data_IF_090383675872
#
_entry.id   IF_090383675872
#
_cell.length_a   1.000
_cell.length_b   1.000
_cell.length_c   1.000
_cell.angle_alpha   90.00
_cell.angle_beta   90.00
_cell.angle_gamma   90.00
#
_symmetry.space_group_name_H-M   'P 1'
#
loop_
_entity.id
_entity.type
_entity.pdbx_description
1 polymer ?
#
# COMPACT_ATOMS: atom_id res chain seq x y z
N UNK A 1 8.46 -11.40 -9.19
CA UNK A 1 8.41 -12.48 -10.45
C UNK A 1 9.60 -13.43 -9.90
N UNK A 2 9.56 -14.63 -8.42
CA UNK A 2 9.64 -16.14 -8.02
C UNK A 2 9.66 -16.98 -8.69
N UNK A 3 11.30 -17.09 -9.69
CA UNK A 3 11.27 -18.18 -10.76
C UNK A 3 11.65 -19.53 -9.34
N UNK A 4 10.81 -19.94 -8.98
CA UNK A 4 10.96 -21.52 -7.92
C UNK A 4 12.05 -22.25 -8.87
N UNK A 5 13.05 -22.48 -8.25
CA UNK A 5 14.34 -23.83 -8.50
C UNK A 5 13.77 -24.65 -9.38
N UNK A 6 12.46 -25.52 -8.98
CA UNK A 6 12.35 -26.60 -9.27
C UNK A 6 11.55 -25.79 -10.44
N UNK A 7 10.90 -25.10 -11.03
CA UNK A 7 10.92 -24.74 -12.64
C UNK A 7 12.20 -24.56 -13.85
N UNK A 8 13.14 -24.13 -12.69
CA UNK A 8 14.49 -24.27 -13.35
C UNK A 8 15.05 -25.42 -13.43
N UNK A 9 15.01 -26.87 -13.04
CA UNK A 9 15.47 -27.76 -13.44
C UNK A 9 14.63 -29.16 -13.88
N UNK A 10 13.70 -28.83 -14.66
CA UNK A 10 12.60 -29.30 -15.24
C UNK A 10 12.86 -29.93 -16.40
N UNK A 11 14.50 -29.36 -17.13
CA UNK A 11 14.79 -30.21 -18.27
C UNK A 11 15.91 -30.04 -17.75
N UNK A 12 16.77 -31.38 -17.61
CA UNK A 12 18.20 -31.64 -16.78
C UNK A 12 18.81 -31.68 -17.54
N UNK A 13 20.62 -30.84 -17.62
CA UNK A 13 21.57 -30.97 -18.19
C UNK A 13 22.16 -32.26 -16.94
N UNK A 14 23.00 -33.04 -17.04
CA UNK A 14 23.22 -33.99 -15.91
C UNK A 14 24.64 -33.28 -15.58
N UNK A 15 24.78 -32.27 -15.36
CA UNK A 15 26.13 -31.93 -14.93
C UNK A 15 25.76 -31.04 -14.05
N UNK A 16 26.02 -31.49 -12.48
CA UNK A 16 25.55 -30.08 -11.26
C UNK A 16 26.68 -28.99 -11.33
N UNK A 17 27.97 -28.55 -11.79
CA UNK A 17 28.74 -27.85 -12.34
C UNK A 17 27.57 -26.36 -13.16
N UNK A 18 27.17 -27.26 -14.48
CA UNK A 18 26.67 -26.20 -15.35
C UNK A 18 25.43 -25.69 -14.97
N UNK A 19 24.67 -26.43 -13.77
CA UNK A 19 23.61 -26.19 -13.29
C UNK A 19 24.13 -24.86 -12.07
N UNK A 20 24.86 -24.99 -11.30
CA UNK A 20 25.10 -24.02 -10.49
C UNK A 20 25.73 -22.33 -11.25
N UNK A 21 26.20 -23.00 -12.06
CA UNK A 21 26.61 -21.88 -13.36
C UNK A 21 25.22 -21.43 -13.68
N UNK A 22 24.56 -21.53 -14.05
CA UNK A 22 23.09 -21.27 -14.79
C UNK A 22 22.75 -20.50 -13.36
N UNK A 23 22.49 -21.10 -12.37
CA UNK A 23 21.43 -20.66 -11.30
C UNK A 23 22.30 -19.01 -10.74
N UNK A 24 23.88 -18.96 -10.55
CA UNK A 24 24.04 -17.90 -10.06
C UNK A 24 24.14 -16.61 -11.27
N UNK A 25 24.37 -17.11 -12.66
CA UNK A 25 24.04 -16.13 -13.49
C UNK A 25 22.60 -15.59 -13.84
N UNK A 26 21.13 -16.63 -13.47
CA UNK A 26 20.04 -16.10 -12.87
C UNK A 26 19.53 -15.33 -12.00
N UNK A 27 20.52 -15.68 -10.78
CA UNK A 27 20.85 -14.81 -9.26
C UNK A 27 21.14 -13.33 -9.55
N UNK A 28 22.24 -13.28 -10.52
CA UNK A 28 22.62 -11.98 -10.83
C UNK A 28 21.98 -11.00 -11.98
N UNK A 29 21.62 -11.55 -12.61
CA UNK A 29 20.17 -10.76 -13.23
C UNK A 29 19.34 -10.33 -12.75
N UNK A 30 18.96 -11.27 -12.16
CA UNK A 30 17.90 -11.11 -11.04
C UNK A 30 18.44 -9.66 -10.01
N UNK A 31 19.62 -9.93 -9.93
CA UNK A 31 20.04 -8.97 -8.55
C UNK A 31 20.22 -7.33 -9.45
N UNK A 32 20.33 -7.36 -10.22
CA UNK A 32 21.10 -6.54 -11.26
C UNK A 32 19.26 -5.67 -11.62
N UNK A 33 18.32 -6.67 -11.96
CA UNK A 33 17.22 -6.06 -12.43
C UNK A 33 16.15 -5.68 -11.42
N UNK A 34 16.67 -5.91 -10.16
CA UNK A 34 16.07 -5.50 -8.71
C UNK A 34 16.83 -4.44 -8.66
N UNK A 35 17.67 -4.35 -8.37
CA UNK A 35 18.36 -2.92 -8.21
C UNK A 35 18.28 -1.64 -9.57
N UNK A 36 18.44 -2.30 -10.40
CA UNK A 36 17.77 -1.37 -12.08
C UNK A 36 16.51 -0.68 -11.45
N UNK A 37 15.03 -1.82 -11.05
CA UNK A 37 13.66 -1.14 -10.65
C UNK A 37 13.79 -0.30 -9.60
N UNK A 38 14.95 -0.85 -8.13
CA UNK A 38 14.81 0.22 -7.63
C UNK A 38 15.09 1.76 -7.52
N UNK A 39 15.85 1.55 -8.04
CA UNK A 39 16.89 2.97 -9.24
C UNK A 39 16.05 3.51 -10.05
N UNK A 40 15.15 2.92 -11.06
CA UNK A 40 14.10 4.09 -11.80
C UNK A 40 12.73 4.25 -10.94
N UNK A 41 12.48 3.14 -9.32
CA UNK A 41 11.55 3.74 -8.47
C UNK A 41 11.73 5.08 -7.82
N UNK A 42 12.98 5.68 -8.26
CA UNK A 42 13.83 6.86 -7.49
C UNK A 42 14.26 6.31 -6.17
N UNK A 43 14.77 5.40 -5.55
CA UNK A 43 14.68 4.84 -3.84
C UNK A 43 16.05 5.82 -3.88
N UNK A 44 17.07 6.92 -4.57
CA UNK A 44 17.90 7.77 -4.43
C UNK A 44 17.48 9.00 -4.78
N UNK A 45 15.91 9.19 -5.73
CA UNK A 45 15.50 10.65 -5.79
C UNK A 45 15.43 11.64 -4.55
N UNK A 46 15.76 12.85 -4.63
CA UNK A 46 15.24 13.67 -3.29
C UNK A 46 13.86 13.76 -3.42
N UNK A 47 13.20 13.47 -2.30
CA UNK A 47 11.81 13.98 -2.07
C UNK A 47 12.01 15.30 -1.62
N UNK A 48 11.49 16.50 -2.51
CA UNK A 48 10.89 17.70 -2.52
C UNK A 48 9.60 18.12 -1.46
N UNK A 49 9.44 18.36 -0.35
CA UNK A 49 8.31 18.67 -0.15
C UNK A 49 7.56 20.37 -0.33
N UNK A 50 7.04 20.59 -1.37
CA UNK A 50 6.48 21.90 -1.35
C UNK A 50 5.16 22.60 -0.90
N UNK A 51 4.14 23.65 -0.84
CA UNK A 51 3.11 23.69 -0.32
C UNK A 51 2.36 24.10 -1.65
N UNK A 52 0.95 23.38 -1.37
CA UNK A 52 0.11 23.15 -2.57
C UNK A 52 -1.50 23.62 -2.26
N UNK A 53 -2.27 22.95 -3.49
CA UNK A 53 -3.92 23.03 -2.69
C UNK A 53 -4.26 21.87 -3.44
N UNK A 54 -4.63 20.81 -2.02
CA UNK A 54 -5.80 19.46 -2.58
C UNK A 54 -6.61 20.13 -2.93
N UNK A 55 -6.94 19.66 -4.29
CA UNK A 55 -8.24 20.43 -4.81
C UNK A 55 -9.72 20.31 -4.47
N UNK A 56 -9.74 19.25 -3.47
CA UNK A 56 -10.82 18.65 -2.98
C UNK A 56 -12.05 18.31 -3.73
N UNK A 57 -13.08 18.27 -3.19
CA UNK A 57 -14.68 17.69 -4.21
C UNK A 57 -14.98 16.51 -3.52
N UNK A 58 -16.53 15.76 -4.44
CA UNK A 58 -17.10 15.07 -3.74
C UNK A 58 -16.22 13.76 -4.07
N UNK A 59 -15.89 12.63 -2.81
CA UNK A 59 -14.90 11.47 -2.74
C UNK A 59 -16.17 10.70 -2.80
N UNK A 60 -16.32 9.96 -4.08
CA UNK A 60 -16.63 8.56 -3.76
C UNK A 60 -15.88 7.18 -3.45
N UNK A 61 -15.81 6.50 -2.69
CA UNK A 61 -14.59 5.78 -2.15
C UNK A 61 -15.34 4.46 -1.59
N UNK A 62 -14.18 3.38 -1.72
CA UNK A 62 -14.59 2.17 -0.81
C UNK A 62 -13.30 2.41 0.48
N UNK A 63 -13.93 2.01 2.12
CA UNK A 63 -13.30 2.52 2.64
C UNK A 63 -12.85 1.00 3.07
N UNK A 64 -11.78 0.17 2.80
CA UNK A 64 -10.43 -0.98 3.27
C UNK A 64 -9.91 -0.86 4.38
N UNK A 65 -9.80 -2.52 5.10
CA UNK A 65 -8.82 -2.33 6.11
C UNK A 65 -7.90 -3.60 5.69
N UNK A 66 -6.67 -2.47 5.43
CA UNK A 66 -5.66 -4.39 4.59
C UNK A 66 -4.53 -2.95 4.80
N UNK A 67 -3.24 -3.64 4.29
CA UNK A 67 -1.96 -3.16 4.29
C UNK A 67 -2.03 -1.91 3.25
N UNK A 68 -1.14 -1.04 3.23
CA UNK A 68 -1.35 0.28 2.20
C UNK A 68 -0.84 -0.09 1.18
N UNK A 69 -0.29 -1.49 0.63
CA UNK A 69 0.28 -2.61 -0.45
C UNK A 69 -1.04 -2.81 -1.20
N UNK A 70 -1.74 -2.92 -0.85
CA UNK A 70 -3.31 -3.02 -1.58
C UNK A 70 -4.35 -1.99 -1.97
N UNK A 71 -3.91 -0.71 -1.55
CA UNK A 71 -4.36 0.19 -2.06
C UNK A 71 -4.19 0.44 -3.76
N UNK A 72 -3.37 0.12 -4.22
CA UNK A 72 -3.08 -0.09 -5.77
C UNK A 72 -3.96 -0.83 -6.50
N UNK A 73 -4.65 -2.11 -5.67
CA UNK A 73 -5.57 -2.72 -6.31
C UNK A 73 -6.68 -2.48 -6.22
N UNK A 74 -7.13 -1.94 -4.98
CA UNK A 74 -8.19 -0.97 -4.63
C UNK A 74 -8.49 0.10 -6.05
N UNK A 75 -7.60 1.15 -6.18
CA UNK A 75 -7.35 2.12 -7.25
C UNK A 75 -8.06 1.32 -8.81
N UNK A 76 -7.48 0.11 -9.07
CA UNK A 76 -7.68 -0.47 -10.01
C UNK A 76 -9.02 -0.98 -10.67
N UNK A 77 -9.21 -1.21 -9.27
CA UNK A 77 -10.61 -1.86 -9.36
C UNK A 77 -11.82 -0.89 -9.47
N UNK A 78 -11.74 0.15 -9.01
CA UNK A 78 -11.89 1.61 -9.54
C UNK A 78 -12.42 1.78 -10.18
N UNK A 79 -11.18 2.22 -11.04
CA UNK A 79 -11.09 2.16 -12.54
C UNK A 79 -11.69 1.13 -13.18
N UNK A 80 -11.56 0.21 -13.15
CA UNK A 80 -12.40 -0.81 -14.20
C UNK A 80 -14.30 -0.82 -13.58
N UNK A 81 -14.30 -0.31 -12.19
CA UNK A 81 -15.96 0.35 -12.31
C UNK A 81 -16.32 1.62 -12.88
N UNK A 82 -15.63 1.96 -13.29
CA UNK A 82 -15.58 3.25 -14.10
C UNK A 82 -15.74 3.02 -15.80
N UNK A 83 -15.07 1.52 -16.20
CA UNK A 83 -14.94 1.40 -17.55
C UNK A 83 -14.03 1.68 -18.12
N UNK A 84 -13.07 2.47 -17.38
CA UNK A 84 -11.35 3.05 -17.97
C UNK A 84 -11.07 1.99 -17.84
N UNK A 85 -10.56 0.81 -19.37
CA UNK A 85 -9.92 -0.10 -19.59
C UNK A 85 -8.86 0.54 -20.47
N UNK A 86 -7.36 -0.63 -20.10
CA UNK A 86 -6.53 -0.44 -20.88
C UNK A 86 -6.48 -0.19 -22.03
N UNK A 87 -7.34 -0.91 -22.71
CA UNK A 87 -7.53 -1.70 -24.16
C UNK A 87 -8.16 -0.27 -24.87
N UNK A 88 -8.45 1.08 -24.86
CA UNK A 88 -8.74 2.10 -25.35
C UNK A 88 -10.44 2.09 -25.45
N UNK A 89 -11.51 2.69 -25.49
CA UNK A 89 -12.17 3.32 -26.61
C UNK A 89 -12.56 5.00 -26.20
N UNK A 90 -12.17 5.59 -24.63
CA UNK A 90 -12.50 6.45 -24.17
C UNK A 90 -11.27 7.40 -23.09
N UNK A 91 -10.19 7.83 -23.50
CA UNK A 91 -9.66 8.64 -22.50
C UNK A 91 -10.66 9.87 -21.72
N UNK A 92 -10.76 9.53 -20.78
CA UNK A 92 -11.30 10.88 -20.06
C UNK A 92 -9.98 11.37 -19.66
N UNK A 93 -9.80 12.80 -19.68
CA UNK A 93 -8.90 13.48 -18.67
C UNK A 93 -8.29 13.04 -18.06
N UNK A 94 -6.72 12.41 -18.24
CA UNK A 94 -5.97 12.40 -17.57
C UNK A 94 -6.60 11.73 -16.56
N UNK A 95 -6.34 10.00 -16.43
CA UNK A 95 -7.40 9.49 -15.69
C UNK A 95 -6.96 9.43 -14.47
N UNK A 96 -6.06 9.67 -14.00
CA UNK A 96 -5.21 9.71 -12.82
C UNK A 96 -4.89 11.00 -11.68
N UNK A 97 -6.02 12.19 -12.51
CA UNK A 97 -5.89 13.40 -11.42
C UNK A 97 -6.75 13.35 -10.84
N UNK A 98 -7.64 11.97 -10.72
CA UNK A 98 -8.65 12.16 -10.24
C UNK A 98 -9.29 10.58 -8.80
N UNK A 99 -8.10 9.97 -9.49
CA UNK A 99 -8.35 8.56 -8.62
C UNK A 99 -7.63 8.54 -7.48
N UNK A 100 -7.66 9.12 -5.96
CA UNK A 100 -7.01 8.93 -4.27
C UNK A 100 -7.03 8.52 -3.78
N UNK A 101 -5.95 8.00 -3.14
CA UNK A 101 -6.41 6.90 -2.02
C UNK A 101 -5.79 7.84 -0.66
N UNK A 102 -6.91 8.06 0.22
CA UNK A 102 -6.39 8.40 1.51
C UNK A 102 -6.49 7.34 2.64
N UNK A 103 -4.37 7.63 3.02
CA UNK A 103 -4.54 7.22 4.63
C UNK A 103 -4.50 7.61 5.44
N UNK A 104 -5.46 6.96 6.45
CA UNK A 104 -6.52 7.21 7.48
C UNK A 104 -5.73 6.93 8.75
N UNK A 105 -4.42 5.99 8.72
CA UNK A 105 -3.94 5.23 9.99
C UNK A 105 -2.28 5.32 9.95
N UNK A 106 -2.17 5.60 10.62
CA UNK A 106 -0.68 5.45 11.22
C UNK A 106 0.09 4.55 11.42
N UNK A 107 0.63 3.71 10.24
CA UNK A 107 1.27 2.37 10.28
C UNK A 107 2.17 2.21 11.07
N UNK A 108 3.01 3.27 12.16
CA UNK A 108 3.76 2.96 13.61
C UNK A 108 2.40 2.59 14.99
N UNK A 109 1.37 2.92 14.62
CA UNK A 109 0.45 2.88 15.76
C UNK A 109 -0.55 2.17 15.25
N UNK A 110 -1.41 1.63 14.56
CA UNK A 110 -2.00 0.49 14.00
C UNK A 110 -1.23 -0.43 13.58
N UNK A 111 -1.81 -1.70 13.05
CA UNK A 111 -0.24 -2.87 13.39
C UNK A 111 -0.97 -2.71 11.88
N UNK A 112 0.14 -3.83 10.74
CA UNK A 112 0.13 -4.57 9.71
C UNK A 112 -1.24 -4.96 9.44
N UNK A 113 -1.65 -5.09 8.21
CA UNK A 113 -2.59 -5.76 7.82
C UNK A 113 -4.11 -5.36 8.37
N UNK A 114 -3.99 -4.48 9.31
CA UNK A 114 -4.94 -3.80 10.01
C UNK A 114 -5.23 -1.81 9.35
N UNK A 115 -4.38 -1.94 9.06
CA UNK A 115 -4.43 0.19 8.49
C UNK A 115 -5.69 0.28 7.69
N UNK A 116 -6.31 1.30 7.79
CA UNK A 116 -7.12 1.40 7.23
C UNK A 116 -6.75 2.46 6.14
N UNK A 117 -7.66 2.48 5.05
CA UNK A 117 -7.40 3.26 4.00
C UNK A 117 -8.89 4.06 3.02
N UNK A 118 -9.04 4.86 2.26
CA UNK A 118 -9.96 5.08 1.44
C UNK A 118 -9.72 5.19 -0.06
N UNK A 119 -10.01 4.24 -1.03
CA UNK A 119 -9.57 4.82 -2.17
C UNK A 119 -10.47 4.92 -3.04
N UNK A 120 -11.26 5.93 -3.76
CA UNK A 120 -11.81 6.23 -4.46
C UNK A 120 -11.43 7.63 -5.83
N UNK A 121 -13.07 7.68 -6.19
CA UNK A 121 -12.52 9.05 -7.03
C UNK A 121 -12.97 10.49 -6.51
N UNK A 122 -12.20 11.26 -7.05
CA UNK A 122 -12.94 12.62 -6.28
C UNK A 122 -13.24 13.68 -7.68
N UNK A 123 -14.40 13.92 -7.36
CA UNK A 123 -15.28 14.40 -8.40
C UNK A 123 -15.54 15.71 -8.44
N UNK A 124 -15.66 16.44 -9.36
CA UNK A 124 -15.49 17.55 -9.61
C UNK A 124 -17.17 18.16 -9.88
N UNK A 125 -17.29 19.74 -10.35
CA UNK A 125 -18.51 19.65 -10.94
C UNK A 125 -19.08 19.33 -12.09
N UNK A 126 -19.48 18.21 -12.71
CA UNK A 126 -19.86 18.02 -13.96
C UNK A 126 -19.88 16.33 -13.86
N UNK A 127 -18.99 15.64 -13.04
CA UNK A 127 -18.57 14.21 -13.05
C UNK A 127 -19.91 13.13 -12.39
N UNK A 128 -21.38 13.52 -12.70
CA UNK A 128 -22.32 13.22 -11.73
C UNK A 128 -22.64 11.80 -12.67
N UNK A 129 -22.00 11.57 -13.76
CA UNK A 129 -22.13 10.06 -14.92
C UNK A 129 -20.95 9.25 -14.07
N UNK A 130 -19.89 9.98 -13.52
CA UNK A 130 -18.88 8.33 -12.70
C UNK A 130 -19.99 8.44 -11.84
N UNK A 131 -20.17 9.34 -10.50
CA UNK A 131 -20.81 9.31 -9.61
C UNK A 131 -22.08 8.11 -9.50
N UNK A 132 -23.29 8.09 -10.45
CA UNK A 132 -23.69 7.49 -10.15
C UNK A 132 -23.33 6.12 -10.83
N UNK A 133 -22.05 5.91 -11.71
CA UNK A 133 -21.65 4.17 -11.85
C UNK A 133 -21.18 3.57 -11.06
N UNK A 134 -20.29 4.20 -10.17
CA UNK A 134 -19.70 4.04 -8.85
C UNK A 134 -20.81 3.29 -8.01
N UNK A 135 -21.84 3.79 -7.64
CA UNK A 135 -23.15 4.11 -6.56
C UNK A 135 -23.95 2.85 -7.49
N UNK A 136 -24.03 2.63 -8.91
CA UNK A 136 -24.92 1.90 -9.05
C UNK A 136 -23.99 0.40 -9.12
N UNK A 137 -22.57 -0.07 -8.98
CA UNK A 137 -21.66 -1.13 -8.50
C UNK A 137 -21.97 -1.71 -7.13
N UNK A 138 -22.67 -0.77 -6.78
CA UNK A 138 -22.63 -0.97 -4.91
C UNK A 138 -24.13 -2.24 -5.20
N UNK A 139 -25.08 -2.01 -6.23
CA UNK A 139 -25.92 -3.12 -6.32
C UNK A 139 -25.51 -4.57 -6.55
N UNK A 140 -24.15 -4.67 -6.74
CA UNK A 140 -23.70 -6.22 -7.01
C UNK A 140 -23.17 -6.61 -5.77
N UNK A 141 -23.07 -5.95 -5.07
CA UNK A 141 -21.88 -6.14 -3.63
C UNK A 141 -23.20 -6.57 -2.93
N UNK A 142 -22.92 -7.51 -1.68
CA UNK A 142 -24.05 -8.27 -0.77
C UNK A 142 -23.83 -7.25 0.40
N UNK A 143 -24.85 -6.63 0.88
CA UNK A 143 -24.55 -5.83 2.28
C UNK A 143 -24.11 -6.35 3.65
N UNK A 144 -23.86 -7.51 3.61
CA UNK A 144 -23.51 -8.08 5.20
C UNK A 144 -22.07 -8.91 5.01
N UNK A 145 -21.17 -8.20 3.90
CA UNK A 145 -19.56 -8.37 3.70
C UNK A 145 -18.99 -7.21 3.76
N UNK A 146 -18.35 -7.35 5.10
CA UNK A 146 -17.13 -6.16 5.52
C UNK A 146 -15.77 -6.97 4.51
N UNK A 147 -15.66 -6.94 3.44
CA UNK A 147 -14.87 -6.93 2.47
C UNK A 147 -13.05 -6.81 3.22
N UNK A 148 -12.25 -7.54 3.01
CA UNK A 148 -11.07 -6.83 3.05
C UNK A 148 -10.43 -6.62 1.79
N UNK A 149 -11.33 -7.29 0.91
CA UNK A 149 -11.08 -7.27 -0.54
C UNK A 149 -11.93 -6.03 -1.27
N UNK A 150 -11.40 -5.50 -1.98
CA UNK A 150 -12.08 -4.10 -3.08
C UNK A 150 -13.37 -4.39 -3.66
N UNK A 151 -13.69 -5.72 -4.44
CA UNK A 151 -14.16 -5.82 -5.33
C UNK A 151 -15.76 -6.15 -4.23
N UNK A 152 -15.28 -6.28 -2.74
CA UNK A 152 -16.38 -6.66 -2.29
C UNK A 152 -16.91 -5.58 -1.13
N UNK A 153 -16.53 -4.73 -1.04
CA UNK A 153 -16.58 -3.31 -0.55
C UNK A 153 -17.65 -2.08 -1.24
N UNK A 154 -18.53 -1.60 -0.26
CA UNK A 154 -19.57 -0.70 -0.84
C UNK A 154 -19.01 0.42 -1.18
N UNK A 155 -19.20 1.23 -2.04
CA UNK A 155 -19.14 2.41 -2.51
C UNK A 155 -19.66 4.01 -1.42
N UNK A 156 -18.88 4.58 -0.70
CA UNK A 156 -19.14 5.29 0.49
C UNK A 156 -19.12 6.80 -0.23
N UNK A 157 -20.06 8.13 0.34
CA UNK A 157 -19.79 9.27 -0.44
C UNK A 157 -19.39 10.19 0.73
N UNK A 158 -18.53 10.69 0.49
CA UNK A 158 -17.66 11.86 1.88
C UNK A 158 -17.72 13.28 0.83
N UNK A 159 -17.67 14.02 1.77
CA UNK A 159 -17.34 15.58 0.86
C UNK A 159 -15.38 16.12 1.58
N UNK A 160 -14.57 15.98 0.35
CA UNK A 160 -13.20 16.56 1.22
C UNK A 160 -13.30 18.01 0.67
N UNK A 161 -12.61 18.68 1.42
CA UNK A 161 -12.65 20.14 1.37
C UNK A 161 -11.29 20.51 0.70
N UNK A 162 -10.97 21.94 -0.03
CA UNK A 162 -10.23 22.10 -0.28
C UNK A 162 -9.02 23.03 0.01
N UNK A 163 -8.14 22.48 0.54
CA UNK A 163 -7.27 22.84 1.48
C UNK A 163 -5.70 23.40 1.25
N UNK A 164 -4.90 23.91 1.89
CA UNK A 164 -3.91 24.19 1.69
C UNK A 164 -3.01 22.48 2.32
N UNK A 165 -1.95 22.07 1.23
CA UNK A 165 -1.33 20.82 2.05
C UNK A 165 0.03 20.99 1.34
N UNK A 166 0.59 20.68 2.43
CA UNK A 166 2.54 19.64 1.85
C UNK A 166 1.96 19.08 0.65
N UNK A 167 2.76 19.24 -0.32
CA UNK A 167 3.16 18.18 -1.66
C UNK A 167 4.26 17.67 -1.86
N UNK A 168 4.36 16.53 -2.22
CA UNK A 168 5.48 15.57 -2.66
C UNK A 168 5.07 15.10 -3.56
N UNK A 169 6.29 14.83 -4.69
CA UNK A 169 5.71 14.41 -6.16
C UNK A 169 7.56 13.18 -5.99
N UNK A 170 6.77 11.88 -6.59
CA UNK A 170 7.48 10.97 -6.43
C UNK A 170 7.18 10.05 -7.54
N UNK A 171 8.31 9.36 -7.89
CA UNK A 171 8.39 8.42 -9.57
C UNK A 171 7.71 7.53 -8.93
N UNK A 172 6.92 6.42 -10.24
CA UNK A 172 5.99 5.57 -9.59
C UNK A 172 5.90 5.05 -10.57
N UNK A 173 6.21 3.45 -10.01
CA UNK A 173 6.51 2.33 -10.95
C UNK A 173 5.45 1.25 -10.96
N UNK A 174 4.71 1.33 -9.91
CA UNK A 174 3.17 0.69 -9.80
C UNK A 174 3.41 -1.00 -8.97
N UNK A 175 4.56 -0.90 -8.49
CA UNK A 175 5.19 -2.16 -7.79
C UNK A 175 5.70 -1.85 -6.33
N UNK A 176 6.27 -3.16 -5.97
CA UNK A 176 6.29 -3.06 -4.95
C UNK A 176 7.52 -2.29 -4.27
N UNK A 177 8.16 -1.20 -5.29
CA UNK A 177 8.87 -0.66 -5.00
C UNK A 177 8.20 0.72 -4.47
N UNK A 178 7.16 0.98 -5.33
CA UNK A 178 6.05 1.98 -5.31
C UNK A 178 5.86 2.07 -3.35
N UNK A 179 5.19 0.84 -2.96
CA UNK A 179 4.82 0.48 -2.01
C UNK A 179 5.72 0.70 -0.52
N UNK A 180 7.03 0.03 -1.36
CA UNK A 180 8.21 0.32 -0.18
C UNK A 180 8.74 1.70 0.17
N UNK A 181 9.06 2.81 -1.12
CA UNK A 181 9.09 3.65 -1.30
C UNK A 181 8.30 4.51 -0.11
N UNK A 182 6.73 4.55 -0.33
CA UNK A 182 5.97 5.36 0.29
C UNK A 182 6.35 5.10 2.04
N UNK A 183 6.18 3.67 2.04
CA UNK A 183 6.74 3.43 3.67
C UNK A 183 7.83 3.68 4.32
N UNK A 184 8.51 4.17 4.28
CA UNK A 184 10.41 4.40 3.99
C UNK A 184 10.60 5.65 3.97
N UNK A 185 9.84 5.83 2.60
CA UNK A 185 10.67 7.56 2.29
C UNK A 185 9.29 8.32 2.14
N UNK A 186 8.40 8.44 2.01
CA UNK A 186 7.53 9.66 1.80
C UNK A 186 6.58 9.24 3.23
N UNK A 187 6.37 8.85 3.78
CA UNK A 187 5.86 8.91 4.85
C UNK A 187 6.58 9.13 5.83
N UNK A 188 7.73 8.75 6.41
CA UNK A 188 8.40 9.40 7.16
C UNK A 188 9.31 11.02 7.26
N UNK A 189 9.48 11.36 5.55
CA UNK A 189 9.50 12.41 5.51
C UNK A 189 8.33 13.24 5.91
N UNK A 190 6.81 12.94 5.66
CA UNK A 190 5.96 13.89 5.60
C UNK A 190 5.58 13.72 7.18
N UNK A 191 6.00 12.64 7.88
CA UNK A 191 6.22 13.22 9.39
C UNK A 191 7.05 13.96 10.03
N UNK A 192 8.68 13.92 9.75
CA UNK A 192 9.15 15.03 10.04
C UNK A 192 8.40 16.48 9.33
N UNK A 193 8.19 16.48 8.83
CA UNK A 193 7.59 17.65 7.97
C UNK A 193 6.68 18.34 8.94
N UNK A 194 5.54 17.24 9.49
CA UNK A 194 4.23 17.70 10.25
C UNK A 194 4.97 18.36 11.33
N UNK A 195 6.00 17.33 12.14
CA UNK A 195 6.31 17.83 13.14
C UNK A 195 7.06 19.02 13.51
N UNK A 196 7.93 19.34 12.50
CA UNK A 196 8.49 20.87 12.15
C UNK A 196 7.13 21.87 12.31
N UNK A 197 6.34 21.38 11.62
CA UNK A 197 5.08 22.11 11.46
C UNK A 197 3.63 22.54 12.63
N UNK A 198 4.35 21.20 13.78
CA UNK A 198 3.25 20.94 14.95
C UNK A 198 1.90 20.79 14.16
N UNK A 199 2.11 19.97 13.42
CA UNK A 199 0.33 19.58 12.97
C UNK A 199 0.61 17.93 14.00
N UNK A 200 -0.17 18.11 14.04
CA UNK A 200 -0.36 16.22 14.98
C UNK A 200 -1.11 15.13 14.29
N UNK A 201 -1.49 15.06 13.10
CA UNK A 201 -2.50 14.12 12.70
C UNK A 201 -2.14 14.06 11.41
N UNK A 202 -1.55 13.20 10.78
CA UNK A 202 -0.89 12.88 9.40
C UNK A 202 -1.47 11.98 8.52
N UNK A 203 -2.70 12.71 8.31
CA UNK A 203 -3.02 12.22 7.01
C UNK A 203 -2.52 12.20 5.41
N UNK A 204 -2.08 10.88 5.05
CA UNK A 204 -1.58 10.93 3.91
C UNK A 204 -2.56 11.05 2.66
N UNK A 205 -2.63 11.62 1.60
CA UNK A 205 -3.33 11.19 0.61
C UNK A 205 -2.10 10.97 -1.15
N UNK A 206 -2.64 10.13 -1.38
CA UNK A 206 -1.76 10.02 -2.78
C UNK A 206 -2.98 9.55 -3.72
N UNK A 207 -2.09 10.05 -5.23
CA UNK A 207 -3.03 10.49 -6.35
C UNK A 207 -1.46 9.68 -7.59
N UNK A 208 -1.63 9.44 -8.50
CA UNK A 208 -0.51 8.46 -9.44
C UNK A 208 -1.05 8.63 -10.62
N UNK A 209 -0.21 9.06 -11.48
CA UNK A 209 -0.33 9.68 -12.70
C UNK A 209 0.68 8.15 -13.62
N UNK A 210 0.06 7.35 -14.44
CA UNK A 210 0.58 6.28 -15.37
C UNK A 210 1.23 7.18 -16.30
N UNK A 211 0.40 8.24 -17.14
CA UNK A 211 1.06 8.86 -18.56
C UNK A 211 2.28 9.20 -17.81
N UNK A 212 2.46 10.21 -16.39
CA UNK A 212 3.75 11.29 -16.15
C UNK A 212 4.43 10.20 -15.55
N UNK A 213 3.88 8.85 -14.88
CA UNK A 213 4.84 8.27 -14.10
C UNK A 213 5.21 8.59 -12.87
N UNK A 214 4.36 8.90 -12.25
CA UNK A 214 4.39 10.08 -10.91
C UNK A 214 3.59 9.84 -9.92
N UNK A 215 3.85 10.10 -8.36
CA UNK A 215 3.19 10.12 -7.94
C UNK A 215 2.70 10.80 -6.96
N UNK A 216 1.89 12.00 -6.38
CA UNK A 216 1.41 13.11 -6.33
C UNK A 216 1.24 12.90 -4.44
N UNK A 217 1.80 13.01 -3.65
CA UNK A 217 1.29 13.15 -2.09
C UNK A 217 0.75 14.16 -1.59
N UNK A 218 -0.36 14.26 -1.29
CA UNK A 218 -1.09 15.60 -0.21
C UNK A 218 -0.74 14.96 1.25
N UNK A 219 -0.26 15.92 2.29
CA UNK A 219 -0.28 16.21 4.11
C UNK A 219 -1.32 17.20 3.62
N UNK A 220 -2.63 17.63 4.09
CA UNK A 220 -3.38 18.35 4.32
C UNK A 220 -3.03 19.19 6.06
N UNK A 221 -3.17 20.24 5.70
CA UNK A 221 -2.36 21.41 6.60
C UNK A 221 -3.64 21.79 7.43
N UNK A 222 -4.54 21.83 7.18
CA UNK A 222 -5.89 22.29 7.63
C UNK A 222 -7.38 21.56 7.72
N UNK A 223 -8.02 20.67 8.59
CA UNK A 223 -9.37 20.67 8.23
C UNK A 223 -9.04 18.94 8.25
N UNK A 224 -8.35 18.68 9.10
CA UNK A 224 -7.44 17.01 8.94
C UNK A 224 -8.97 16.20 9.51
N UNK A 225 -9.36 16.69 10.33
CA UNK A 225 -10.75 15.94 11.29
C UNK A 225 -11.60 15.30 10.03
N UNK A 226 -11.70 16.68 8.40
CA UNK A 226 -12.78 15.90 7.50
C UNK A 226 -12.36 15.30 6.37
N UNK A 227 -11.00 14.38 6.70
CA UNK A 227 -10.38 13.46 5.57
C UNK A 227 -10.31 12.30 6.37
N UNK A 228 -11.00 12.15 7.70
CA UNK A 228 -11.21 11.18 8.41
C UNK A 228 -12.37 10.36 7.75
N UNK A 229 -13.42 11.00 7.17
CA UNK A 229 -14.40 10.23 6.75
C UNK A 229 -15.12 9.97 7.68
N UNK A 230 -15.91 10.80 8.43
CA UNK A 230 -16.65 10.33 9.12
C UNK A 230 -15.99 9.14 10.12
N UNK A 231 -14.57 8.80 10.14
CA UNK A 231 -14.21 7.47 10.69
C UNK A 231 -12.72 7.75 12.04
N UNK A 232 -13.44 6.90 13.22
CA UNK A 232 -12.20 7.51 14.22
C UNK A 232 -11.00 7.70 13.84
N UNK A 233 -10.37 8.83 15.03
CA UNK A 233 -8.81 8.78 14.58
C UNK A 233 -8.05 7.09 14.53
N UNK A 234 -6.97 7.46 14.14
CA UNK A 234 -6.05 6.17 13.92
C UNK A 234 -5.84 6.25 15.41
N UNK A 235 -5.27 7.11 16.53
CA UNK A 235 -4.94 6.75 17.51
C UNK A 235 -6.33 5.81 18.09
N UNK A 236 -7.66 6.92 18.14
CA UNK A 236 -8.47 6.00 18.73
C UNK A 236 -9.37 4.51 18.30
N UNK A 237 -8.84 4.69 16.66
CA UNK A 237 -9.09 3.13 16.30
C UNK A 237 -7.86 2.16 16.65
N UNK A 238 -6.42 2.61 17.09
CA UNK A 238 -5.32 1.41 17.54
C UNK A 238 -5.81 1.19 19.64
N UNK A 239 -6.28 2.04 20.17
CA UNK A 239 -7.39 1.74 21.44
C UNK A 239 -7.85 0.04 21.28
N UNK A 240 -8.32 -0.49 19.91
CA UNK A 240 -9.09 -1.55 20.04
C UNK A 240 -8.36 -2.07 19.83
N UNK A 241 -6.87 -2.21 19.52
CA UNK A 241 -5.71 -3.19 19.39
C UNK A 241 -4.69 -3.26 20.76
N UNK A 242 -4.97 -2.19 21.58
CA UNK A 242 -3.87 -2.35 22.70
C UNK A 242 -3.70 -3.55 23.53
N UNK A 243 -4.77 -4.51 23.49
CA UNK A 243 -5.10 -5.51 24.39
C UNK A 243 -5.00 -6.85 23.21
N UNK A 244 -4.26 -6.93 22.32
CA UNK A 244 -4.28 -8.01 21.71
C UNK A 244 -2.83 -8.31 20.50
N UNK A 245 -2.18 -6.97 21.10
CA UNK A 245 -0.73 -6.80 20.09
C UNK A 245 0.39 -7.31 20.68
N UNK A 246 1.06 -8.59 19.86
CA UNK A 246 2.27 -8.71 20.21
C UNK A 246 3.51 -7.80 19.99
N UNK A 247 5.02 -7.76 20.23
CA UNK A 247 5.76 -7.16 20.27
C UNK A 247 6.02 -7.02 18.34
N UNK A 248 5.97 -8.51 17.98
CA UNK A 248 6.21 -8.19 16.39
C UNK A 248 5.22 -7.85 15.65
N UNK A 249 3.60 -7.80 16.20
CA UNK A 249 3.17 -7.00 15.52
C UNK A 249 2.85 -5.85 14.75
N UNK A 250 3.25 -5.18 16.66
CA UNK A 250 3.96 -3.50 16.76
C UNK A 250 4.81 -2.92 15.61
N UNK A 251 5.88 -3.91 15.11
CA UNK A 251 6.81 -3.29 14.04
C UNK A 251 6.15 -3.47 12.67
N UNK A 252 4.84 -4.27 12.82
CA UNK A 252 4.34 -3.87 11.19
C UNK A 252 4.76 -5.55 10.12
N UNK A 253 5.32 -6.68 11.02
CA UNK A 253 5.45 -7.66 10.57
C UNK A 253 4.03 -8.80 11.11
N UNK A 254 3.09 -8.15 9.62
CA UNK A 254 2.13 -9.83 9.87
C UNK A 254 2.96 -11.53 9.64
N UNK A 255 3.10 -11.88 11.43
CA UNK A 255 3.26 -13.37 11.35
C UNK A 255 2.41 -14.50 11.31
N UNK A 256 1.27 -13.86 11.05
CA UNK A 256 0.11 -14.81 10.59
C UNK A 256 0.31 -15.18 9.14
N UNK A 257 0.31 -14.11 8.06
CA UNK A 257 0.57 -14.19 6.96
C UNK A 257 1.83 -15.15 6.46
N UNK A 258 2.97 -15.17 6.93
CA UNK A 258 3.78 -15.69 6.63
C UNK A 258 4.42 -17.24 7.60
N UNK A 259 3.77 -17.81 8.53
CA UNK A 259 3.34 -18.57 9.15
C UNK A 259 2.88 -19.62 8.36
N UNK A 260 1.47 -19.34 7.91
CA UNK A 260 0.04 -20.50 7.21
C UNK A 260 0.24 -20.67 5.79
N UNK A 261 1.81 -20.04 4.99
CA UNK A 261 1.80 -19.95 3.27
C UNK A 261 2.55 -21.41 3.38
N UNK A 262 2.42 -22.61 3.47
CA UNK A 262 3.13 -23.86 3.14
C UNK A 262 3.25 -23.84 1.65
N UNK A 263 4.61 -23.17 1.63
CA UNK A 263 5.48 -23.35 -0.43
C UNK A 263 6.14 -24.63 0.11
N UNK A 264 5.96 -25.28 -1.19
CA UNK A 264 6.07 -26.58 -1.44
C UNK A 264 7.37 -26.37 -1.49
N UNK A 265 8.28 -27.15 -0.38
CA UNK A 265 9.59 -27.19 -0.87
C UNK A 265 10.49 -26.37 0.06
N UNK A 266 10.27 -25.03 0.46
CA UNK A 266 10.69 -24.03 0.96
C UNK A 266 9.79 -23.77 2.78
N UNK A 267 10.88 -24.76 3.74
CA UNK A 267 10.74 -24.22 4.97
C UNK A 267 10.72 -23.34 5.68
N UNK A 268 9.74 -21.97 5.43
CA UNK A 268 9.71 -20.73 5.78
C UNK A 268 10.08 -20.81 7.85
N UNK A 269 10.12 -21.58 7.98
CA UNK A 269 10.51 -21.86 9.24
C UNK A 269 12.16 -21.09 9.91
N UNK A 270 12.95 -22.21 8.82
CA UNK A 270 14.45 -22.33 8.89
C UNK A 270 14.85 -20.81 8.55
N UNK A 271 14.19 -20.48 7.08
CA UNK A 271 14.09 -18.92 6.88
C UNK A 271 14.17 -17.83 8.25
N UNK A 272 12.84 -18.07 8.39
CA UNK A 272 12.59 -17.38 9.72
C UNK A 272 13.70 -17.05 11.01
N UNK A 273 14.26 -18.68 11.09
CA UNK A 273 15.72 -18.95 12.56
C UNK A 273 16.67 -18.20 11.92
N UNK A 274 16.79 -18.23 10.43
CA UNK A 274 17.94 -17.67 9.81
C UNK A 274 17.68 -16.16 9.88
N UNK A 275 17.12 -15.55 9.63
CA UNK A 275 16.84 -14.09 9.67
C UNK A 275 16.89 -13.61 11.26
N UNK A 276 15.92 -14.28 11.99
CA UNK A 276 15.97 -13.86 14.02
C UNK A 276 17.79 -13.98 14.03
N UNK A 277 18.20 -14.86 13.80
CA UNK A 277 19.81 -14.82 14.34
C UNK A 277 20.64 -13.86 13.38
N UNK A 278 20.56 -13.49 12.47
CA UNK A 278 21.17 -12.75 11.84
C UNK A 278 20.95 -11.05 12.27
N UNK A 279 19.35 -11.11 13.00
CA UNK A 279 18.99 -10.05 13.77
C UNK A 279 19.53 -9.83 15.31
N UNK A 280 20.19 -10.63 15.91
CA UNK A 280 20.56 -10.63 16.90
C UNK A 280 19.16 -11.13 18.30
N UNK A 281 18.20 -11.56 17.32
CA UNK A 281 16.63 -11.97 18.44
C UNK A 281 17.26 -13.43 19.39
N UNK A 282 17.63 -13.21 20.23
CA UNK A 282 17.27 -14.57 20.88
C UNK A 282 15.93 -15.49 21.47
N UNK A 283 16.40 -16.69 20.85
CA UNK A 283 14.55 -17.55 20.79
C UNK A 283 14.57 -17.67 22.48
N UNK A 284 13.06 -17.22 22.53
CA UNK A 284 12.32 -16.70 23.75
C UNK A 284 11.52 -17.86 23.74
N UNK A 285 11.99 -19.17 23.67
CA UNK A 285 11.88 -20.61 23.89
C UNK A 285 12.60 -21.70 24.72
N UNK A 286 12.71 -21.41 26.01
CA UNK A 286 12.98 -22.77 27.01
C UNK A 286 12.65 -22.13 28.24
N UNK A 287 11.60 -22.73 28.96
CA UNK A 287 11.27 -21.98 30.13
C UNK A 287 9.99 -21.75 30.56
N UNK A 288 9.07 -23.65 30.55
CA UNK A 288 7.91 -24.11 31.14
C UNK A 288 8.08 -24.97 31.01
N UNK A 289 9.04 -26.22 31.52
CA UNK A 289 8.95 -27.56 32.64
C UNK A 289 9.96 -27.35 33.77
N UNK A 290 9.02 -28.42 34.86
CA UNK A 290 9.06 -28.06 36.26
C UNK A 290 8.72 -27.03 37.19
N UNK A 291 7.19 -27.12 37.30
CA UNK A 291 7.25 -27.00 39.02
C UNK A 291 5.56 -27.76 38.73
#
# INVERSE_FOLDING_TARGET
MALSYHELTYNQHKDPKAQRQQFLVICLIMAVLVVHSALNAGILAPLSITRDVFPGGEFVFKLMTNDYVASFGAVRTISSDLGIDENGVQQPRDGVDFLYTVFLDDPSIVPGGKTRFASGALLQKGDGGMRSRLLEANKSIPPDVHGTQSKNTRYEVAKLPKVTAAVAQHPFTDGVWSALLMKYKIVPAFKKHAKHHNTRDEIIISTCSETENMCTFYMPLSKVDKFYVGKPTAAEYAKRFDKDMGFLEKIGIDTAAFSTRKIPGVDLSNVWRGSKKALGLKDFSKGKEEL
#
